data_IF_054375217108
#
_entry.id   IF_054375217108
#
_cell.length_a   1.000
_cell.length_b   1.000
_cell.length_c   1.000
_cell.angle_alpha   90.00
_cell.angle_beta   90.00
_cell.angle_gamma   90.00
#
_symmetry.space_group_name_H-M   'P 1'
#
loop_
_entity.id
_entity.type
_entity.pdbx_description
1 polymer ?
#
# COMPACT_ATOMS: atom_id res chain seq x y z
N UNK A 1 -4.14 3.92 -2.23
CA UNK A 1 -4.17 2.34 -2.25
C UNK A 1 -3.95 1.95 -1.04
N UNK A 2 -2.83 2.02 -0.53
CA UNK A 2 -2.23 1.23 0.82
C UNK A 2 -3.42 1.57 1.95
N UNK A 3 -3.71 2.58 2.47
CA UNK A 3 -4.24 3.27 3.71
C UNK A 3 -5.63 2.71 3.66
N UNK A 4 -6.52 2.86 2.47
CA UNK A 4 -7.61 1.83 1.90
C UNK A 4 -7.90 0.28 2.40
N UNK A 5 -6.30 -0.02 1.95
CA UNK A 5 -6.46 -1.87 1.55
C UNK A 5 -6.22 -1.98 3.11
N UNK A 6 -5.49 -1.37 4.09
CA UNK A 6 -4.63 -1.73 5.62
C UNK A 6 -6.88 -1.40 6.45
N UNK A 7 -7.41 -0.45 6.07
CA UNK A 7 -8.67 -0.21 6.73
C UNK A 7 -9.54 -0.88 6.34
N UNK A 8 -9.40 -1.52 5.30
CA UNK A 8 -10.52 -2.64 4.66
C UNK A 8 -10.14 -4.14 5.08
N UNK A 9 -8.94 -3.92 5.75
CA UNK A 9 -8.73 -5.27 6.21
C UNK A 9 -8.99 -5.61 8.14
N UNK A 10 -8.84 -4.41 8.66
CA UNK A 10 -9.23 -3.70 9.38
C UNK A 10 -10.87 -4.02 9.87
N UNK A 11 -11.70 -3.74 8.86
CA UNK A 11 -13.06 -3.55 8.21
C UNK A 11 -13.82 -5.17 7.90
N UNK A 12 -12.55 -6.36 7.70
CA UNK A 12 -13.27 -7.52 7.11
C UNK A 12 -12.77 -8.73 8.59
N UNK A 13 -11.64 -8.65 8.72
CA UNK A 13 -11.14 -9.94 10.25
C UNK A 13 -11.97 -9.99 11.24
N UNK A 14 -12.43 -10.86 11.82
CA UNK A 14 -12.37 -11.58 13.31
C UNK A 14 -11.74 -10.92 14.03
N UNK A 15 -10.27 -11.66 13.72
CA UNK A 15 -9.91 -10.92 15.19
C UNK A 15 -8.58 -9.86 14.47
N UNK A 16 -8.05 -8.78 14.93
CA UNK A 16 -7.51 -7.82 14.85
C UNK A 16 -6.16 -8.56 14.97
N UNK A 17 -5.55 -9.68 15.34
CA UNK A 17 -4.46 -10.17 15.06
C UNK A 17 -3.85 -11.07 13.29
N UNK A 18 -5.16 -11.07 12.36
CA UNK A 18 -5.78 -11.11 11.46
C UNK A 18 -5.33 -10.01 10.65
N UNK A 19 -5.14 -8.55 10.80
CA UNK A 19 -4.56 -7.45 10.35
C UNK A 19 -3.53 -7.68 10.36
N UNK A 20 -2.52 -7.71 11.52
CA UNK A 20 -1.47 -7.18 11.67
C UNK A 20 -0.57 -7.29 10.87
N UNK A 21 -0.27 -8.59 9.64
CA UNK A 21 0.32 -8.66 8.35
C UNK A 21 0.20 -7.95 7.43
N UNK A 22 -0.67 -7.40 7.43
CA UNK A 22 -0.59 -6.11 6.24
C UNK A 22 -0.42 -4.58 6.69
N UNK A 23 -0.85 -4.80 8.06
CA UNK A 23 0.12 -3.37 8.69
C UNK A 23 1.55 -3.32 9.11
N UNK A 24 2.20 -4.96 9.21
CA UNK A 24 3.35 -5.02 9.73
C UNK A 24 4.31 -5.25 8.09
N UNK A 25 3.47 -5.25 7.30
CA UNK A 25 4.40 -5.22 5.76
C UNK A 25 4.14 -3.71 5.37
N UNK A 26 3.21 -3.50 5.71
CA UNK A 26 3.12 -1.85 4.73
C UNK A 26 3.96 -1.06 5.57
N UNK A 27 4.38 -1.30 7.07
CA UNK A 27 5.11 -0.49 7.81
C UNK A 27 6.68 -0.55 7.60
N UNK A 28 6.86 -2.24 7.89
CA UNK A 28 8.57 -2.03 7.00
C UNK A 28 8.57 -1.34 5.49
N UNK A 29 7.71 -2.12 4.66
CA UNK A 29 8.07 -1.19 3.18
C UNK A 29 8.49 0.66 3.32
N UNK A 30 7.27 0.73 4.01
CA UNK A 30 7.23 2.60 4.48
C UNK A 30 8.47 3.13 5.26
N UNK A 31 9.07 2.12 6.45
CA UNK A 31 10.27 2.57 7.14
C UNK A 31 11.53 2.00 6.25
N UNK A 32 11.75 1.23 4.72
CA UNK A 32 12.85 1.12 4.23
C UNK A 32 12.96 2.40 3.23
N UNK A 33 11.30 3.01 2.92
CA UNK A 33 11.30 4.15 1.94
C UNK A 33 11.86 5.07 2.61
N UNK A 34 11.23 5.15 3.82
CA UNK A 34 11.79 6.86 4.89
C UNK A 34 13.25 6.25 4.96
N UNK A 35 13.88 5.57 5.57
CA UNK A 35 15.05 5.63 5.14
C UNK A 35 15.87 5.91 4.18
N UNK A 36 15.61 4.92 3.02
CA UNK A 36 16.42 5.44 2.01
C UNK A 36 16.13 6.44 1.19
N UNK A 37 15.16 7.27 1.69
CA UNK A 37 14.73 9.08 1.41
C UNK A 37 15.61 9.96 1.77
N UNK A 38 15.67 9.31 3.56
CA UNK A 38 16.61 10.52 4.20
C UNK A 38 18.12 10.47 4.34
N UNK A 39 18.56 8.82 3.91
CA UNK A 39 20.24 8.38 3.76
C UNK A 39 20.35 8.51 2.12
N UNK A 40 19.71 9.18 1.48
CA UNK A 40 19.67 9.56 0.20
C UNK A 40 20.10 7.71 -0.66
N UNK A 41 19.65 7.26 -0.47
CA UNK A 41 19.83 5.75 -1.31
C UNK A 41 19.04 5.80 -2.64
N UNK A 42 17.95 6.41 -2.67
CA UNK A 42 16.45 6.34 -3.63
C UNK A 42 17.04 6.95 -5.20
N UNK A 43 17.86 7.94 -4.79
CA UNK A 43 18.24 8.89 -6.47
C UNK A 43 18.37 7.79 -7.24
N UNK A 44 19.13 6.61 -7.20
CA UNK A 44 19.73 5.51 -7.97
C UNK A 44 18.34 4.87 -8.28
N UNK A 45 17.40 4.45 -8.01
CA UNK A 45 16.42 3.41 -8.40
C UNK A 45 15.83 4.22 -9.60
N UNK A 46 16.02 5.84 -9.83
CA UNK A 46 15.19 6.39 -11.33
C UNK A 46 16.07 6.81 -12.18
N UNK A 47 17.04 6.46 -12.14
CA UNK A 47 18.53 6.80 -13.32
C UNK A 47 18.49 5.54 -14.24
N UNK A 48 18.54 4.18 -13.59
CA UNK A 48 18.53 3.13 -14.56
C UNK A 48 16.82 2.98 -15.31
N UNK A 49 16.28 2.88 -16.04
CA UNK A 49 15.54 3.26 -17.28
C UNK A 49 14.69 1.76 -16.89
N UNK A 50 15.64 0.63 -17.52
CA UNK A 50 15.24 -0.76 -17.42
C UNK A 50 14.67 -1.34 -15.96
N UNK A 51 15.36 -0.87 -15.01
CA UNK A 51 14.70 -1.52 -13.89
C UNK A 51 12.98 -0.66 -13.34
N UNK A 52 13.15 0.63 -14.00
CA UNK A 52 11.82 1.12 -13.55
C UNK A 52 10.73 0.70 -14.40
N UNK A 53 11.33 0.52 -15.60
CA UNK A 53 10.23 -0.45 -16.70
C UNK A 53 9.64 -1.69 -16.12
N UNK A 54 11.02 -2.30 -15.48
CA UNK A 54 10.41 -3.57 -15.10
C UNK A 54 9.45 -4.03 -13.69
N UNK A 55 10.16 -2.99 -13.01
CA UNK A 55 8.61 -2.65 -11.76
C UNK A 55 7.50 -2.09 -12.57
N UNK A 56 6.96 -1.58 -13.05
CA UNK A 56 5.98 -0.95 -13.32
C UNK A 56 5.35 -2.04 -14.28
N UNK A 57 6.02 -3.10 -15.15
CA UNK A 57 4.89 -4.15 -15.79
C UNK A 57 5.03 -5.17 -14.63
N UNK A 58 5.62 -5.32 -13.65
CA UNK A 58 5.12 -6.51 -12.65
C UNK A 58 4.45 -6.14 -11.87
N UNK A 59 4.21 -4.72 -11.79
CA UNK A 59 2.91 -4.15 -11.07
C UNK A 59 1.78 -3.93 -11.27
N UNK A 60 2.00 -3.73 -12.51
CA UNK A 60 0.40 -3.32 -13.79
C UNK A 60 -0.15 -4.91 -13.76
N UNK A 61 0.62 -5.94 -14.30
CA UNK A 61 0.36 -6.98 -13.92
C UNK A 61 -0.27 -8.07 -12.49
N UNK A 62 0.54 -7.65 -11.96
CA UNK A 62 -0.23 -8.28 -10.46
C UNK A 62 -1.54 -7.10 -10.07
N UNK A 63 -1.64 -6.08 -10.24
CA UNK A 63 -2.75 -5.27 -9.65
C UNK A 63 -3.92 -5.54 -10.60
N UNK A 64 -3.64 -5.83 -12.18
CA UNK A 64 -5.12 -6.75 -12.71
C UNK A 64 -5.33 -8.03 -12.28
N UNK A 65 -4.23 -8.35 -11.70
CA UNK A 65 -4.69 -9.99 -11.06
C UNK A 65 -5.28 -9.50 -9.96
N UNK A 66 -5.41 -8.91 -8.87
CA UNK A 66 -5.47 -8.31 -7.64
C UNK A 66 -7.04 -7.61 -7.78
N UNK A 67 -7.09 -6.67 -8.71
CA UNK A 67 -8.42 -6.05 -9.14
C UNK A 67 -9.53 -7.30 -9.50
N UNK A 68 -9.29 -8.10 -10.45
CA UNK A 68 -10.08 -8.86 -10.95
C UNK A 68 -9.87 -10.11 -9.48
N UNK A 69 -9.35 -10.36 -8.46
CA UNK A 69 -9.95 -11.45 -7.30
C UNK A 69 -10.32 -10.93 -6.75
N UNK A 70 -10.32 -9.20 -6.47
CA UNK A 70 -11.42 -8.74 -5.54
C UNK A 70 -12.48 -8.56 -5.71
N UNK A 71 -12.39 -8.08 -6.96
CA UNK A 71 -14.26 -7.69 -7.91
C UNK A 71 -14.82 -9.23 -7.88
N UNK A 72 -14.26 -10.13 -7.55
CA UNK A 72 -15.32 -11.71 -7.79
C UNK A 72 -15.19 -12.40 -6.35
N UNK A 73 -14.98 -11.49 -5.47
CA UNK A 73 -15.16 -11.96 -4.02
C UNK A 73 -16.73 -12.29 -3.85
N UNK A 74 -17.38 -13.14 -3.41
CA UNK A 74 -18.02 -13.48 -3.10
C UNK A 74 -18.86 -12.48 -1.62
N UNK A 75 -19.94 -12.15 -1.76
CA UNK A 75 -20.49 -11.18 -0.64
C UNK A 75 -20.22 -12.16 1.23
N UNK A 76 -19.59 -11.45 1.62
CA UNK A 76 -19.12 -11.87 2.99
C UNK A 76 -20.31 -12.46 3.59
N UNK A 77 -20.20 -13.79 3.90
CA UNK A 77 -21.13 -14.32 5.11
C UNK A 77 -20.19 -14.37 6.07
N UNK A 78 -20.60 -13.48 7.20
CA UNK A 78 -20.48 -13.09 8.50
C UNK A 78 -20.61 -14.51 9.24
N UNK A 79 -20.98 -15.35 8.66
CA UNK A 79 -21.35 -16.72 9.49
C UNK A 79 -19.91 -17.47 9.25
N UNK A 80 -19.27 -17.10 8.46
CA UNK A 80 -18.37 -18.30 7.67
C UNK A 80 -17.03 -17.20 7.46
N UNK A 81 -16.12 -17.85 8.22
CA UNK A 81 -14.44 -17.50 8.35
C UNK A 81 -13.87 -17.31 6.95
N UNK A 82 -14.93 -17.59 5.65
CA UNK A 82 -13.90 -17.89 4.80
C UNK A 82 -13.15 -16.80 4.05
N UNK A 83 -13.87 -15.63 3.86
CA UNK A 83 -13.67 -14.11 2.48
C UNK A 83 -12.53 -13.19 3.08
N UNK A 84 -11.48 -13.31 4.11
CA UNK A 84 -11.13 -12.67 4.39
C UNK A 84 -9.58 -12.81 3.71
N UNK A 85 -8.52 -12.48 3.16
CA UNK A 85 -7.47 -12.57 2.59
C UNK A 85 -6.56 -13.03 3.45
N UNK A 86 -6.25 -14.57 3.03
CA UNK A 86 -4.71 -14.80 3.60
C UNK A 86 -3.69 -14.15 3.72
N UNK A 87 -3.09 -14.37 5.21
CA UNK A 87 -1.57 -13.16 5.48
C UNK A 87 -1.06 -13.11 3.99
N UNK A 88 -0.23 -14.47 3.31
CA UNK A 88 0.43 -14.13 2.21
C UNK A 88 -0.50 -13.45 1.26
N UNK A 89 -1.62 -13.48 0.70
CA UNK A 89 -1.96 -12.47 0.22
C UNK A 89 -1.87 -10.52 0.52
N UNK A 90 -2.28 -10.69 1.67
CA UNK A 90 -1.99 -9.55 2.29
C UNK A 90 -0.63 -8.59 2.13
N UNK A 91 0.34 -9.53 2.43
CA UNK A 91 2.12 -9.36 2.36
C UNK A 91 1.87 -8.94 1.15
N UNK A 92 2.21 -10.00 0.35
CA UNK A 92 2.24 -9.26 -1.28
C UNK A 92 1.62 -8.21 -1.74
N UNK A 93 -0.12 -8.09 -1.69
CA UNK A 93 -0.64 -7.10 -1.89
C UNK A 93 -0.07 -5.55 -1.30
N UNK A 94 0.30 -5.12 0.13
CA UNK A 94 0.50 -3.98 0.63
C UNK A 94 2.31 -3.74 0.22
N UNK A 95 2.93 -4.95 0.01
CA UNK A 95 4.26 -5.11 -0.61
C UNK A 95 4.07 -4.26 -1.87
N UNK A 96 3.48 -4.82 -2.77
CA UNK A 96 3.03 -4.76 -4.24
C UNK A 96 2.79 -3.33 -4.27
N UNK A 97 1.83 -2.63 -3.76
CA UNK A 97 1.02 -1.18 -3.86
C UNK A 97 2.14 -0.47 -3.12
N UNK A 98 3.28 -0.53 -1.79
CA UNK A 98 3.64 0.03 -1.77
C UNK A 98 5.53 0.13 -3.13
N UNK A 99 5.85 -0.41 -3.06
CA UNK A 99 6.90 -0.44 -4.48
C UNK A 99 6.50 -0.51 -5.66
N UNK A 100 5.42 -0.95 -6.22
CA UNK A 100 5.19 -0.40 -7.62
C UNK A 100 4.24 0.77 -7.51
N UNK A 101 3.80 1.38 -6.49
CA UNK A 101 3.22 2.76 -7.24
C UNK A 101 4.52 3.82 -6.90
N UNK A 102 5.21 4.46 -8.05
CA UNK A 102 5.54 5.53 -7.90
C UNK A 102 5.35 6.48 -7.16
N UNK A 103 4.01 6.96 -7.17
CA UNK A 103 3.60 8.44 -6.51
C UNK A 103 3.63 8.43 -4.79
N UNK A 104 3.25 7.51 -4.04
CA UNK A 104 3.80 7.27 -2.41
C UNK A 104 5.48 7.36 -2.25
N UNK A 105 6.03 6.67 -3.16
CA UNK A 105 7.85 7.01 -3.36
C UNK A 105 8.45 8.10 -3.42
N UNK A 106 7.38 8.66 -4.44
CA UNK A 106 8.05 9.81 -5.11
C UNK A 106 7.53 10.88 -3.55
N UNK A 107 6.25 11.54 -3.07
CA UNK A 107 6.18 12.01 -1.91
C UNK A 107 7.07 11.77 -0.92
N UNK A 108 7.34 10.55 -0.60
CA UNK A 108 8.35 10.30 0.88
C UNK A 108 9.57 10.91 0.83
N UNK A 109 10.06 10.53 -1.33
CA UNK A 109 11.52 11.29 -1.10
C UNK A 109 11.53 12.63 -1.55
N UNK A 110 10.89 12.83 -1.99
CA UNK A 110 10.59 14.07 -2.20
C UNK A 110 10.10 14.72 -0.82
N UNK A 111 9.35 14.83 -0.14
CA UNK A 111 9.14 15.56 0.88
C UNK A 111 9.74 15.30 2.18
N UNK A 112 10.10 14.29 2.19
CA UNK A 112 10.66 13.60 3.86
C UNK A 112 12.28 13.86 3.61
N UNK A 113 12.61 13.33 2.44
CA UNK A 113 14.08 13.76 2.36
C UNK A 113 14.53 15.25 2.03
N UNK A 114 13.79 15.61 1.77
CA UNK A 114 14.65 16.99 2.05
C UNK A 114 14.10 17.88 3.18
N UNK A 115 12.84 17.23 3.69
CA UNK A 115 13.11 17.63 5.34
C UNK A 115 14.19 17.65 5.68
N UNK A 116 15.02 16.80 5.41
CA UNK A 116 16.06 15.41 6.04
C UNK A 116 17.24 15.75 5.99
N UNK A 117 16.95 16.57 5.49
CA UNK A 117 18.30 17.91 4.93
C UNK A 117 18.56 19.11 5.69
N UNK A 118 17.49 19.07 6.89
CA UNK A 118 18.02 20.44 7.42
C UNK A 118 18.38 19.89 9.11
N UNK A 119 18.34 18.57 8.88
CA UNK A 119 19.17 17.77 9.97
C UNK A 119 20.94 17.37 10.10
N UNK A 120 21.67 16.96 10.63
CA UNK A 120 22.33 16.57 10.69
C UNK A 120 23.34 15.81 11.87
N UNK A 121 23.60 14.51 11.67
CA UNK A 121 24.44 13.49 12.49
C UNK A 121 22.66 13.08 13.72
N UNK A 122 22.95 13.27 14.78
CA UNK A 122 22.23 12.87 15.44
C UNK A 122 20.72 13.27 15.56
N UNK A 123 20.52 14.71 14.88
CA UNK A 123 19.33 15.03 15.20
C UNK A 123 18.61 14.59 13.75
N UNK A 124 19.18 13.95 12.81
CA UNK A 124 18.92 13.44 11.74
C UNK A 124 18.84 12.00 11.77
N UNK A 125 19.12 11.36 12.33
CA UNK A 125 18.75 10.03 13.06
C UNK A 125 17.63 9.87 14.01
N UNK A 126 17.07 10.88 14.74
CA UNK A 126 16.01 11.33 15.58
C UNK A 126 15.06 11.26 14.72
N UNK A 127 14.88 12.27 14.08
CA UNK A 127 13.83 12.56 12.91
C UNK A 127 13.32 11.28 12.17
N UNK A 128 14.60 10.66 11.29
CA UNK A 128 14.34 9.60 10.93
C UNK A 128 13.38 8.52 11.84
N UNK A 129 13.75 8.45 12.93
CA UNK A 129 13.02 7.34 13.55
C UNK A 129 11.62 7.80 14.19
N UNK A 130 11.79 9.01 14.38
CA UNK A 130 9.76 9.78 14.54
C UNK A 130 8.93 9.43 13.26
N UNK A 131 10.03 9.89 12.35
CA UNK A 131 8.61 9.53 10.58
C UNK A 131 8.84 8.04 10.56
N UNK A 132 9.53 7.12 11.32
CA UNK A 132 9.14 5.84 11.21
C UNK A 132 7.85 5.57 11.96
N UNK A 133 8.27 5.65 13.60
CA UNK A 133 7.47 5.76 14.70
C UNK A 133 5.79 6.61 14.32
N UNK A 134 6.20 7.25 13.42
CA UNK A 134 4.26 7.95 13.01
C UNK A 134 3.89 7.54 12.27
N UNK A 135 4.70 6.91 11.12
CA UNK A 135 3.99 6.28 10.29
C UNK A 135 3.72 4.66 10.69
N UNK A 136 4.20 4.18 11.56
CA UNK A 136 3.78 2.60 12.23
C UNK A 136 2.41 3.01 12.92
N UNK A 137 2.66 4.13 13.73
CA UNK A 137 1.39 4.34 14.21
C UNK A 137 0.09 4.78 13.57
N UNK A 138 0.13 5.47 12.85
CA UNK A 138 -1.20 5.68 11.64
C UNK A 138 -1.81 4.24 10.92
N UNK A 139 -0.55 3.38 10.42
CA UNK A 139 -1.10 2.23 10.21
C UNK A 139 -1.85 1.39 11.27
N UNK A 140 -1.73 1.65 12.41
CA UNK A 140 -2.14 0.38 13.62
C UNK A 140 -3.28 1.42 14.24
N UNK A 141 -3.57 3.09 13.75
CA UNK A 141 -4.53 3.65 13.82
C UNK A 141 -5.68 3.12 12.52
N UNK A 142 -5.41 3.07 11.69
CA UNK A 142 -6.22 2.50 10.37
C UNK A 142 -6.52 1.17 10.58
N UNK A 143 -6.07 0.40 10.77
CA UNK A 143 -6.40 -1.31 11.04
C UNK A 143 -7.08 -1.02 12.24
N UNK A 144 -6.99 -0.37 13.35
CA UNK A 144 -8.23 0.03 14.66
C UNK A 144 -9.38 0.21 14.26
N UNK A 145 -9.34 1.58 13.55
CA UNK A 145 -10.81 2.05 13.19
C UNK A 145 -11.54 1.34 12.10
N UNK A 146 -10.96 0.46 11.11
CA UNK A 146 -11.57 -0.59 10.05
C UNK A 146 -12.37 -1.30 11.18
N UNK A 147 -11.31 -2.22 12.18
CA UNK A 147 -12.18 -3.48 13.10
C UNK A 147 -13.23 -3.06 13.90
N UNK A 148 -12.97 -1.62 14.67
CA UNK A 148 -14.23 -1.00 14.92
C UNK A 148 -15.33 -0.81 14.35
N UNK A 149 -14.82 -0.77 13.13
CA UNK A 149 -16.44 -0.15 11.89
C UNK A 149 -16.86 -1.51 11.88
N UNK A 150 -15.68 -2.93 11.86
CA UNK A 150 -16.46 -3.97 11.70
C UNK A 150 -17.65 -3.93 12.98
N UNK A 151 -17.28 -3.91 14.40
CA UNK A 151 -18.03 -4.40 14.84
C UNK A 151 -19.57 -3.48 15.45
N UNK A 152 -19.40 -2.55 14.56
CA UNK A 152 -20.44 -1.74 14.52
C UNK A 152 -21.77 -1.83 13.24
N UNK A 153 -20.93 -2.46 12.32
CA UNK A 153 -21.44 -2.73 11.36
C UNK A 153 -21.91 -4.46 10.44
N UNK A 154 -22.75 -4.70 11.42
CA UNK A 154 -23.48 -6.09 11.10
C UNK A 154 -23.67 -6.26 9.14
N UNK A 155 -23.89 -5.98 8.59
CA UNK A 155 -24.21 -5.64 7.33
C UNK A 155 -23.56 -5.73 6.10
N UNK A 156 -23.67 -7.69 5.19
CA UNK A 156 -23.04 -7.34 4.38
C UNK A 156 -22.50 -7.10 3.41
N UNK A 157 -23.29 -6.05 3.13
CA UNK A 157 -23.67 -5.10 2.42
C UNK A 157 -22.78 -3.94 1.62
N UNK A 158 -22.79 -3.33 2.98
CA UNK A 158 -21.50 -2.52 3.11
C UNK A 158 -20.53 -3.14 2.58
N UNK A 159 -19.49 -4.42 2.78
CA UNK A 159 -18.40 -4.89 2.96
C UNK A 159 -18.32 -5.03 1.24
N UNK A 160 -19.62 -5.61 0.66
CA UNK A 160 -19.56 -5.81 -0.85
C UNK A 160 -19.29 -4.45 -1.75
N UNK A 161 -20.14 -3.37 -1.43
CA UNK A 161 -19.68 -2.22 -1.91
C UNK A 161 -18.22 -1.71 -1.50
N UNK A 162 -17.81 -1.25 -0.58
CA UNK A 162 -16.22 -1.66 -0.06
C UNK A 162 -15.32 -2.12 -1.15
N UNK A 163 -15.68 -3.41 -1.30
CA UNK A 163 -15.02 -4.28 -2.23
C UNK A 163 -15.07 -3.81 -3.29
N UNK A 164 -16.36 -3.78 -3.93
CA UNK A 164 -16.17 -3.47 -5.71
C UNK A 164 -15.67 -1.75 -5.86
N UNK A 165 -15.69 -1.00 -4.74
CA UNK A 165 -14.75 0.32 -4.52
C UNK A 165 -13.69 0.11 -4.60
N UNK A 166 -12.89 -0.84 -3.90
CA UNK A 166 -11.71 -1.05 -3.87
C UNK A 166 -11.06 -1.75 -5.13
N UNK A 167 -12.17 -2.75 -5.77
CA UNK A 167 -11.65 -3.48 -7.29
C UNK A 167 -11.32 -2.34 -8.39
N UNK A 168 -12.43 -1.24 -7.80
CA UNK A 168 -12.55 0.01 -9.59
C UNK A 168 -11.44 0.86 -8.94
N UNK A 169 -10.86 0.92 -7.62
CA UNK A 169 -9.70 1.55 -7.14
C UNK A 169 -8.52 0.88 -7.65
N UNK A 170 -8.07 -0.43 -7.68
CA UNK A 170 -7.23 -1.26 -8.08
C UNK A 170 -6.74 -1.08 -9.25
N UNK A 171 -8.39 -1.20 -10.32
CA UNK A 171 -8.05 -1.00 -11.78
C UNK A 171 -7.64 0.42 -12.26
N UNK A 172 -8.20 1.29 -11.65
CA UNK A 172 -7.87 2.82 -12.29
C UNK A 172 -6.35 3.23 -11.58
N UNK A 173 -5.67 2.64 -10.66
CA UNK A 173 -4.35 2.42 -10.96
C UNK A 173 -3.54 1.73 -11.53
N UNK A 174 -3.78 0.69 -11.62
CA UNK A 174 -3.45 -0.34 -13.01
C UNK A 174 -3.62 0.24 -14.10
N UNK A 175 -4.28 1.01 -14.63
CA UNK A 175 -4.57 2.31 -16.01
C UNK A 175 -3.75 2.91 -16.13
N UNK A 176 -3.59 4.00 -14.92
CA UNK A 176 -2.64 4.82 -14.32
C UNK A 176 -1.03 4.88 -14.74
N UNK A 177 -0.55 3.55 -14.37
CA UNK A 177 0.42 2.71 -14.52
C UNK A 177 0.76 2.50 -15.90
N UNK A 178 -0.69 1.40 -16.51
CA UNK A 178 0.04 1.20 -18.00
C UNK A 178 0.00 2.29 -19.26
N UNK A 179 -0.57 3.67 -18.65
CA UNK A 179 -0.53 4.71 -19.41
C UNK A 179 0.97 5.17 -19.35
N UNK A 180 1.64 5.06 -17.63
CA UNK A 180 3.03 5.39 -17.78
C UNK A 180 3.92 4.29 -18.17
N UNK A 181 3.82 3.16 -18.36
CA UNK A 181 4.73 2.73 -19.02
C UNK A 181 4.45 2.93 -20.37
N UNK A 182 3.20 3.51 -21.34
CA UNK A 182 3.08 3.85 -22.50
C UNK A 182 4.12 4.57 -23.01
N UNK A 183 4.21 6.00 -21.89
CA UNK A 183 5.06 6.89 -22.05
C UNK A 183 6.46 6.56 -21.92
N UNK A 184 6.94 5.38 -21.15
CA UNK A 184 7.91 5.18 -20.50
C UNK A 184 8.91 4.74 -22.24
N UNK A 185 7.96 3.28 -22.77
CA UNK A 185 8.33 3.07 -23.94
C UNK A 185 8.27 3.85 -25.05
N UNK A 186 7.75 4.93 -24.95
CA UNK A 186 7.63 5.97 -26.19
C UNK A 186 6.66 5.75 -26.55
N UNK A 187 5.74 5.07 -26.82
CA UNK A 187 4.36 4.81 -27.81
C UNK A 187 3.24 6.13 -27.54
N UNK A 188 3.76 6.86 -26.97
CA UNK A 188 2.67 8.00 -26.70
C UNK A 188 3.78 8.92 -26.09
N UNK A 189 3.44 10.25 -26.73
CA UNK A 189 4.20 11.60 -26.61
C UNK A 189 3.06 12.40 -25.82
#
# INVERSE_FOLDING_TARGET
MQNIFIFNQGATHQKFQKVLPSIISASICDTILICSAVFGLSLIIFEIPTLKLTIFVLGFIFLLYMGYNTWNQPPLDLTNNSNALSAKKQILFAISVSILNPHPIMDTIVVIGTSALKYQGLTKTIFTLTCVLVSWLWFFSLGFAGYNIRKLNKSSTILAIVNKIAAIIIWAVAIYIGIQILYEIGFIN
#
